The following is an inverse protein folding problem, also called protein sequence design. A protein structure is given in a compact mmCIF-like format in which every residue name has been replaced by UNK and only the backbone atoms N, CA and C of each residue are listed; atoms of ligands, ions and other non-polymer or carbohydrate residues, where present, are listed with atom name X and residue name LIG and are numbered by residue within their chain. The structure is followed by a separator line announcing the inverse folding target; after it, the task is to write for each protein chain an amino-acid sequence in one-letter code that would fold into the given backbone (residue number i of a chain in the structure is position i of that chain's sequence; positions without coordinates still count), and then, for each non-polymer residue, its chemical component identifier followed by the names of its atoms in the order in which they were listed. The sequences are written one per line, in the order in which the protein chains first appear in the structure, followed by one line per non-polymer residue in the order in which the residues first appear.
data_IF_001271733891
#
_entry.id   IF_001271733891
#
_cell.length_a   1.000
_cell.length_b   1.000
_cell.length_c   1.000
_cell.angle_alpha   90.00
_cell.angle_beta   90.00
_cell.angle_gamma   90.00
#
_symmetry.space_group_name_H-M   'P 1'
#
loop_
_entity.id
_entity.type
_entity.pdbx_description
1 polymer ?
#
# COMPACT_ATOMS: atom_id res chain seq x y z
N UNK A 1 16.81 21.72 -51.40
CA UNK A 1 18.05 20.15 -50.79
C UNK A 1 17.41 20.30 -49.16
N UNK A 2 16.55 19.49 -48.83
CA UNK A 2 16.54 18.73 -47.85
C UNK A 2 17.48 18.04 -46.59
N UNK A 3 17.61 18.35 -45.55
CA UNK A 3 18.94 17.59 -44.64
C UNK A 3 17.78 16.84 -43.89
N UNK A 4 18.18 15.43 -44.67
CA UNK A 4 17.54 14.33 -43.58
C UNK A 4 18.61 14.28 -42.32
N UNK A 5 17.41 14.49 -40.88
CA UNK A 5 17.96 13.54 -39.53
C UNK A 5 19.08 12.91 -39.46
N UNK A 6 20.17 12.47 -39.20
CA UNK A 6 20.95 11.66 -38.77
C UNK A 6 20.39 11.31 -36.96
N UNK A 7 19.22 10.94 -37.32
CA UNK A 7 18.42 10.38 -35.90
C UNK A 7 18.42 9.06 -35.75
N UNK A 8 18.21 8.36 -37.18
CA UNK A 8 17.80 7.06 -37.45
C UNK A 8 18.65 5.47 -37.14
N UNK A 9 19.94 6.08 -37.70
CA UNK A 9 21.17 5.09 -37.91
C UNK A 9 21.93 4.83 -36.27
N UNK A 10 21.70 5.29 -35.05
CA UNK A 10 22.01 5.18 -34.16
C UNK A 10 21.46 4.49 -33.29
N UNK A 11 20.47 3.76 -33.06
CA UNK A 11 19.26 3.04 -32.34
C UNK A 11 19.66 1.37 -32.80
N UNK A 12 20.09 1.30 -34.27
CA UNK A 12 20.48 -0.74 -34.65
C UNK A 12 21.89 -0.95 -33.88
N UNK A 13 22.39 -0.50 -33.58
CA UNK A 13 23.77 -0.51 -32.97
C UNK A 13 23.86 -1.22 -31.26
N UNK A 14 22.42 -1.36 -30.55
CA UNK A 14 22.30 -1.56 -28.76
C UNK A 14 21.55 -3.15 -28.68
N UNK A 15 21.56 -3.78 -30.30
CA UNK A 15 21.35 -4.96 -30.24
C UNK A 15 21.94 -5.44 -28.99
N UNK A 16 21.65 -5.78 -27.67
CA UNK A 16 22.60 -6.60 -26.90
C UNK A 16 23.00 -7.74 -27.42
N UNK A 17 24.03 -7.73 -27.70
CA UNK A 17 24.55 -9.23 -28.15
C UNK A 17 24.65 -10.30 -26.99
N UNK A 18 23.95 -10.86 -27.30
CA UNK A 18 23.72 -12.38 -27.13
C UNK A 18 25.11 -13.41 -26.99
N UNK A 19 25.41 -13.75 -25.87
CA UNK A 19 26.61 -14.50 -25.92
C UNK A 19 26.69 -15.45 -27.01
N UNK A 20 25.93 -15.90 -27.82
CA UNK A 20 26.13 -16.82 -29.31
C UNK A 20 25.92 -15.56 -30.26
N UNK A 21 27.15 -16.26 -30.97
CA UNK A 21 27.42 -15.30 -32.51
C UNK A 21 26.28 -15.48 -33.25
N UNK A 22 26.03 -14.34 -33.50
CA UNK A 22 24.85 -14.33 -34.52
C UNK A 22 22.96 -14.64 -34.19
N UNK A 23 22.88 -13.89 -32.88
CA UNK A 23 21.62 -14.11 -32.35
C UNK A 23 21.61 -12.36 -31.60
N UNK A 24 20.59 -12.05 -31.83
CA UNK A 24 19.91 -11.24 -30.52
C UNK A 24 19.78 -11.49 -29.14
N UNK A 25 19.90 -10.97 -28.02
CA UNK A 25 19.76 -11.57 -26.79
C UNK A 25 17.99 -12.18 -26.62
N UNK A 26 17.14 -11.49 -27.36
CA UNK A 26 15.97 -11.54 -27.72
C UNK A 26 15.45 -13.32 -27.74
N UNK A 27 16.37 -13.24 -29.14
CA UNK A 27 16.14 -14.89 -29.87
C UNK A 27 16.99 -15.44 -29.23
N UNK A 28 18.37 -15.15 -28.78
CA UNK A 28 18.76 -16.03 -27.27
C UNK A 28 17.79 -16.89 -26.38
N UNK A 29 17.50 -15.87 -25.75
CA UNK A 29 16.27 -15.88 -24.13
C UNK A 29 15.13 -17.29 -24.70
N UNK A 30 14.65 -17.51 -25.99
CA UNK A 30 13.60 -17.78 -26.75
C UNK A 30 14.12 -19.56 -26.94
N UNK A 31 15.39 -19.43 -26.89
CA UNK A 31 16.37 -21.12 -27.39
C UNK A 31 17.42 -21.42 -26.25
N UNK A 32 17.11 -20.83 -25.08
CA UNK A 32 17.78 -21.30 -24.14
C UNK A 32 18.36 -22.46 -23.76
N UNK A 33 17.30 -23.30 -24.04
CA UNK A 33 17.16 -25.04 -24.54
C UNK A 33 17.96 -25.65 -25.79
N UNK A 34 18.33 -25.04 -25.99
CA UNK A 34 19.62 -25.27 -27.56
C UNK A 34 20.72 -24.96 -26.78
N UNK A 35 20.81 -23.97 -25.69
CA UNK A 35 22.12 -23.73 -25.36
C UNK A 35 22.44 -24.33 -23.62
N UNK A 36 21.67 -24.36 -23.07
CA UNK A 36 22.07 -24.59 -21.97
C UNK A 36 21.54 -25.97 -21.88
N UNK A 37 21.94 -26.99 -20.62
CA UNK A 37 21.75 -28.07 -20.28
C UNK A 37 20.67 -27.43 -18.97
N UNK A 38 20.08 -28.52 -18.44
CA UNK A 38 19.45 -28.54 -16.88
C UNK A 38 19.90 -27.70 -16.27
N UNK A 39 20.62 -27.83 -15.82
CA UNK A 39 21.66 -26.88 -14.56
C UNK A 39 22.13 -25.55 -14.83
N UNK A 40 22.18 -25.37 -16.08
CA UNK A 40 22.40 -24.27 -16.84
C UNK A 40 20.83 -23.20 -16.58
N UNK A 41 19.61 -24.21 -16.53
CA UNK A 41 17.96 -23.74 -16.90
C UNK A 41 18.29 -23.27 -15.31
N UNK A 42 18.61 -23.72 -14.20
CA UNK A 42 17.78 -23.76 -13.38
C UNK A 42 18.63 -21.96 -12.74
N UNK A 43 19.50 -21.36 -13.05
CA UNK A 43 19.82 -20.23 -12.65
C UNK A 43 19.47 -19.19 -13.64
N UNK A 44 18.62 -19.17 -14.35
CA UNK A 44 17.65 -18.30 -15.70
C UNK A 44 16.50 -17.85 -15.00
N UNK A 45 16.37 -16.21 -15.01
CA UNK A 45 15.29 -15.48 -14.83
C UNK A 45 14.13 -16.31 -15.40
N UNK A 46 12.77 -16.72 -14.41
CA UNK A 46 11.75 -17.57 -14.36
C UNK A 46 10.92 -16.52 -15.88
N UNK A 47 11.20 -15.55 -16.08
CA UNK A 47 10.17 -14.78 -17.23
C UNK A 47 11.09 -15.20 -18.48
N UNK A 48 12.44 -15.64 -18.82
CA UNK A 48 13.01 -15.98 -19.74
C UNK A 48 12.78 -17.36 -19.76
N UNK A 49 12.60 -18.20 -18.78
CA UNK A 49 12.17 -19.71 -19.22
C UNK A 49 10.66 -19.90 -19.38
N UNK A 50 9.81 -18.79 -18.86
CA UNK A 50 8.44 -18.75 -19.19
C UNK A 50 7.80 -18.92 -20.71
N UNK A 51 9.01 -18.20 -22.00
CA UNK A 51 8.99 -18.34 -23.00
C UNK A 51 9.50 -19.40 -23.95
N UNK A 52 9.82 -20.50 -23.41
CA UNK A 52 10.64 -21.87 -23.71
C UNK A 52 9.68 -22.35 -24.44
N UNK A 53 9.67 -23.29 -25.44
CA UNK A 53 8.83 -24.31 -26.10
C UNK A 53 9.05 -25.53 -25.16
N UNK A 54 8.13 -25.54 -24.05
CA UNK A 54 8.08 -26.98 -23.07
C UNK A 54 7.76 -27.99 -23.98
N UNK A 55 6.84 -28.12 -25.16
CA UNK A 55 7.30 -29.52 -25.98
C UNK A 55 8.33 -29.68 -26.26
N UNK A 56 9.37 -29.27 -26.55
CA UNK A 56 11.37 -29.26 -26.84
C UNK A 56 11.73 -29.54 -26.01
N UNK A 57 11.73 -29.48 -24.63
CA UNK A 57 12.58 -29.22 -23.34
C UNK A 57 12.86 -31.11 -23.21
N UNK A 58 14.04 -31.54 -22.99
CA UNK A 58 14.40 -32.78 -22.16
C UNK A 58 13.74 -33.26 -20.95
N UNK A 59 13.29 -34.27 -20.18
CA UNK A 59 13.43 -34.62 -19.25
C UNK A 59 13.96 -33.70 -18.08
N UNK A 60 14.95 -33.64 -17.99
CA UNK A 60 16.09 -33.22 -17.10
C UNK A 60 15.86 -31.57 -17.39
N UNK A 61 15.87 -31.04 -18.39
CA UNK A 61 15.09 -29.29 -18.68
C UNK A 61 13.91 -29.09 -18.08
N UNK A 62 12.67 -30.11 -18.27
CA UNK A 62 11.64 -30.06 -17.85
C UNK A 62 11.64 -29.95 -16.28
N UNK A 63 12.14 -31.11 -15.26
CA UNK A 63 12.31 -30.95 -14.05
C UNK A 63 13.21 -29.61 -13.77
N UNK A 64 14.53 -29.03 -13.87
CA UNK A 64 15.21 -28.03 -13.59
C UNK A 64 13.61 -26.64 -13.88
N UNK A 65 12.97 -26.69 -15.03
CA UNK A 65 12.52 -25.92 -15.34
C UNK A 65 10.96 -25.44 -14.32
N UNK A 66 10.43 -26.65 -14.15
CA UNK A 66 9.35 -27.00 -13.35
C UNK A 66 10.17 -26.60 -11.90
N UNK A 67 11.17 -26.81 -10.92
CA UNK A 67 11.93 -26.09 -10.22
C UNK A 67 11.75 -24.95 -9.94
N UNK A 68 12.63 -23.93 -10.77
CA UNK A 68 12.11 -22.49 -10.89
C UNK A 68 10.81 -21.94 -10.30
N UNK A 69 10.04 -22.81 -11.35
CA UNK A 69 8.59 -22.39 -11.50
C UNK A 69 7.81 -22.51 -10.11
N UNK A 70 8.28 -23.45 -9.55
CA UNK A 70 7.45 -23.97 -8.23
C UNK A 70 8.51 -22.75 -6.74
N UNK A 71 9.88 -22.81 -7.29
CA UNK A 71 10.47 -22.00 -6.36
C UNK A 71 10.35 -20.41 -6.34
N UNK A 72 9.78 -20.03 -7.76
CA UNK A 72 9.16 -18.67 -7.70
C UNK A 72 8.01 -18.64 -7.80
N UNK A 73 6.87 -18.95 -7.09
CA UNK A 73 5.35 -18.83 -7.12
C UNK A 73 4.85 -18.88 -8.55
N UNK A 74 5.21 -19.63 -9.74
CA UNK A 74 4.67 -19.67 -11.03
C UNK A 74 3.94 -20.75 -11.03
N UNK A 75 2.78 -20.87 -9.97
CA UNK A 75 2.47 -21.97 -10.04
C UNK A 75 1.29 -22.53 -11.03
N UNK A 76 0.81 -21.65 -12.19
CA UNK A 76 -0.20 -22.05 -13.30
C UNK A 76 1.22 -22.70 -14.43
N UNK A 77 2.51 -22.37 -14.53
CA UNK A 77 3.29 -22.59 -15.35
C UNK A 77 3.93 -23.47 -14.64
N UNK A 78 4.11 -23.93 -13.46
CA UNK A 78 4.50 -25.35 -12.91
C UNK A 78 3.63 -26.23 -12.95
N UNK A 79 2.26 -26.11 -12.76
CA UNK A 79 1.08 -27.16 -13.04
C UNK A 79 1.25 -27.58 -14.42
N UNK A 80 1.30 -26.81 -15.62
CA UNK A 80 1.71 -27.20 -16.38
C UNK A 80 2.93 -28.03 -17.11
N UNK A 81 3.87 -27.70 -16.61
CA UNK A 81 5.54 -28.70 -16.85
C UNK A 81 5.00 -30.15 -15.88
N UNK A 82 4.53 -29.83 -14.88
CA UNK A 82 4.04 -31.15 -14.29
C UNK A 82 3.25 -32.17 -15.02
N UNK A 83 2.17 -31.72 -15.61
CA UNK A 83 1.93 -32.65 -16.87
C UNK A 83 2.35 -32.64 -17.71
N UNK A 84 3.09 -32.06 -18.29
CA UNK A 84 4.15 -32.50 -19.20
C UNK A 84 5.33 -33.74 -18.88
N UNK A 85 5.48 -33.54 -17.59
CA UNK A 85 7.02 -34.30 -16.74
C UNK A 85 6.15 -35.93 -16.69
N UNK A 86 4.57 -35.61 -15.68
CA UNK A 86 4.40 -37.07 -16.06
C UNK A 86 3.48 -37.73 -16.97
N UNK A 87 3.49 -36.90 -18.05
CA UNK A 87 3.15 -37.51 -19.35
C UNK A 87 4.47 -38.05 -20.53
N UNK A 88 5.71 -38.02 -19.67
CA UNK A 88 7.05 -38.43 -20.63
C UNK A 88 6.82 -40.04 -20.24
N UNK A 89 7.27 -40.34 -21.20
CA UNK A 89 7.00 -42.24 -21.53
C UNK A 89 8.47 -42.89 -20.21
N UNK A 90 9.33 -42.35 -20.03
CA UNK A 90 10.05 -42.65 -19.09
C UNK A 90 10.03 -42.46 -17.77
N UNK A 91 8.85 -41.59 -17.14
CA UNK A 91 8.88 -41.26 -15.98
C UNK A 91 7.75 -42.70 -15.40
N UNK A 92 8.46 -43.14 -14.48
CA UNK A 92 7.61 -44.31 -13.39
C UNK A 92 6.64 -43.22 -12.96
N UNK A 93 5.94 -44.49 -12.33
CA UNK A 93 4.56 -44.20 -11.38
C UNK A 93 4.84 -43.03 -9.95
N UNK A 94 6.14 -43.62 -9.51
CA UNK A 94 6.79 -43.44 -8.10
C UNK A 94 7.26 -41.83 -8.67
N UNK A 95 7.98 -41.60 -9.74
CA UNK A 95 8.09 -40.53 -9.84
C UNK A 95 7.21 -39.26 -9.90
N UNK A 96 6.00 -39.88 -10.75
CA UNK A 96 4.87 -39.31 -10.76
C UNK A 96 4.52 -38.66 -9.67
N UNK A 97 4.79 -39.40 -8.46
CA UNK A 97 3.90 -38.83 -7.16
C UNK A 97 4.78 -38.05 -6.65
N UNK A 98 6.13 -38.51 -6.63
CA UNK A 98 7.08 -37.56 -5.95
C UNK A 98 6.81 -36.14 -6.52
N UNK A 99 7.13 -35.72 -8.05
CA UNK A 99 7.40 -34.75 -8.69
C UNK A 99 5.94 -33.67 -8.13
N UNK A 100 4.59 -34.19 -8.47
CA UNK A 100 3.75 -34.10 -7.63
C UNK A 100 3.36 -33.76 -5.96
N UNK A 101 3.97 -34.22 -5.38
CA UNK A 101 4.39 -34.01 -3.72
C UNK A 101 5.26 -32.65 -3.73
N UNK A 102 6.31 -32.40 -4.55
CA UNK A 102 7.03 -31.34 -4.60
C UNK A 102 5.78 -30.28 -4.95
N UNK A 103 5.23 -30.33 -6.01
CA UNK A 103 3.78 -29.29 -6.05
C UNK A 103 3.41 -28.91 -5.04
N UNK A 104 2.55 -30.08 -4.39
CA UNK A 104 1.34 -29.59 -3.34
C UNK A 104 2.31 -29.42 -2.47
N UNK A 105 3.21 -29.46 -2.23
CA UNK A 105 3.86 -29.26 -0.75
C UNK A 105 4.41 -27.83 -0.38
N UNK A 106 4.71 -27.15 -1.77
CA UNK A 106 5.31 -25.44 -1.99
C UNK A 106 3.78 -24.88 -2.18
N UNK A 107 2.68 -25.51 -2.51
CA UNK A 107 1.55 -24.97 -2.60
C UNK A 107 0.67 -24.84 -1.61
N UNK A 108 1.21 -26.16 -0.88
CA UNK A 108 0.06 -25.92 0.69
C UNK A 108 1.52 -24.96 1.17
N UNK A 109 2.70 -24.27 1.81
CA UNK A 109 3.34 -24.24 1.63
C UNK A 109 2.85 -22.23 1.94
N UNK A 110 2.72 -21.79 0.74
CA UNK A 110 1.95 -20.59 0.04
C UNK A 110 0.63 -20.70 -0.03
N UNK A 111 -0.18 -21.45 0.66
CA UNK A 111 -1.74 -21.37 0.83
C UNK A 111 -2.38 -20.92 -0.94
N UNK A 112 -1.91 -21.95 -1.86
CA UNK A 112 -2.67 -22.12 -3.13
C UNK A 112 -3.43 -23.21 -3.05
N UNK A 113 -4.85 -23.17 -1.87
CA UNK A 113 -5.32 -24.27 -1.57
C UNK A 113 -6.53 -25.06 -2.42
N UNK A 114 -7.03 -23.98 -3.93
CA UNK A 114 -7.30 -24.81 -4.98
C UNK A 114 -6.63 -25.67 -5.95
N UNK A 115 -5.04 -25.38 -5.83
CA UNK A 115 -4.28 -25.93 -6.65
C UNK A 115 -4.36 -27.57 -5.59
N UNK A 116 -3.76 -27.70 -4.32
CA UNK A 116 -3.73 -28.63 -3.21
C UNK A 116 -5.15 -29.48 -3.70
N UNK A 117 -6.15 -29.01 -3.30
CA UNK A 117 -7.80 -29.77 -3.49
C UNK A 117 -7.59 -30.39 -4.90
N UNK A 118 -6.57 -29.73 -5.96
CA UNK A 118 -6.89 -30.27 -7.46
C UNK A 118 -5.64 -31.81 -7.57
N UNK A 119 -4.70 -31.59 -6.74
CA UNK A 119 -3.92 -32.89 -6.69
C UNK A 119 -3.85 -33.77 -6.21
N UNK A 120 -4.07 -33.40 -4.72
CA UNK A 120 -4.58 -34.48 -3.71
C UNK A 120 -4.77 -35.48 -4.01
N UNK A 121 -6.22 -35.34 -4.81
CA UNK A 121 -7.08 -36.71 -5.65
C UNK A 121 -6.53 -37.57 -6.54
N UNK A 122 -5.17 -36.74 -6.96
CA UNK A 122 -4.29 -37.16 -8.02
C UNK A 122 -3.23 -37.97 -8.40
N UNK A 123 -3.04 -38.37 -7.07
CA UNK A 123 -2.02 -39.26 -6.33
C UNK A 123 -2.53 -40.55 -6.93
N UNK A 124 -1.21 -41.71 -7.36
CA UNK A 124 -1.57 -42.80 -7.31
C UNK A 124 -1.69 -43.66 -6.37
N UNK A 125 -0.83 -43.73 -5.15
CA UNK A 125 -0.67 -43.72 -3.97
C UNK A 125 -0.52 -42.60 -2.99
N UNK A 126 -1.94 -42.99 -2.27
CA UNK A 126 -2.58 -42.15 -1.27
C UNK A 126 -1.12 -41.58 -0.09
N UNK A 127 -0.49 -42.63 -0.02
CA UNK A 127 1.01 -42.40 1.10
C UNK A 127 2.04 -42.04 0.76
N UNK A 128 1.95 -41.73 -0.53
CA UNK A 128 2.79 -40.04 -1.06
C UNK A 128 2.46 -39.01 -0.91
N UNK A 129 1.28 -38.23 -0.79
CA UNK A 129 1.30 -37.37 -0.35
C UNK A 129 1.60 -36.92 1.18
N UNK A 130 2.35 -35.70 0.99
CA UNK A 130 2.94 -34.87 1.95
C UNK A 130 2.41 -35.22 3.36
N UNK A 131 2.93 -35.81 4.65
CA UNK A 131 1.54 -35.70 5.89
C UNK A 131 0.92 -34.35 6.22
N UNK A 132 1.97 -33.59 6.60
CA UNK A 132 1.86 -32.08 6.79
C UNK A 132 0.67 -31.48 5.76
N UNK A 133 0.82 -32.16 4.45
CA UNK A 133 -0.01 -31.34 3.40
C UNK A 133 -1.72 -31.87 3.86
N UNK A 134 -1.37 -33.16 4.05
CA UNK A 134 -2.92 -34.45 4.06
C UNK A 134 -3.68 -33.76 5.56
N UNK A 135 -2.85 -33.21 6.56
CA UNK A 135 -3.18 -32.55 7.94
C UNK A 135 -3.72 -31.00 7.75
N UNK A 136 -2.49 -30.28 7.50
CA UNK A 136 -2.95 -29.03 6.59
C UNK A 136 -5.06 -28.43 5.83
N UNK A 137 -4.97 -29.53 4.83
CA UNK A 137 -5.89 -29.63 4.02
C UNK A 137 -7.21 -30.27 4.89
N UNK A 138 -7.27 -31.18 5.68
CA UNK A 138 -7.91 -31.57 6.61
C UNK A 138 -8.60 -30.58 8.07
N UNK A 139 -7.67 -29.90 8.46
CA UNK A 139 -7.96 -28.62 9.13
C UNK A 139 -8.43 -27.80 8.50
N UNK A 140 -8.14 -26.90 7.02
CA UNK A 140 -9.09 -26.18 6.60
C UNK A 140 -10.42 -26.53 5.81
N UNK A 141 -10.39 -27.79 5.57
CA UNK A 141 -12.07 -28.24 5.48
C UNK A 141 -11.78 -29.47 6.06
N UNK A 142 -12.16 -29.29 7.30
CA UNK A 142 -12.97 -30.16 8.13
C UNK A 142 -13.83 -30.96 7.56
N UNK A 143 -13.15 -32.63 7.75
CA UNK A 143 -14.54 -33.54 7.58
C UNK A 143 -14.36 -34.72 8.74
N UNK A 144 -15.54 -35.68 8.85
CA UNK A 144 -15.93 -36.17 10.12
C UNK A 144 -14.42 -36.57 10.46
N UNK A 145 -13.88 -37.49 10.29
CA UNK A 145 -12.09 -37.99 10.25
C UNK A 145 -10.86 -36.83 10.93
N UNK A 146 -11.37 -35.52 10.16
CA UNK A 146 -9.92 -34.84 10.80
C UNK A 146 -9.59 -34.74 12.63
N UNK A 147 -10.53 -35.34 13.47
CA UNK A 147 -10.70 -35.16 14.85
C UNK A 147 -9.46 -36.56 15.26
N UNK A 148 -10.03 -37.84 14.12
CA UNK A 148 -9.19 -39.32 14.27
C UNK A 148 -7.90 -38.99 13.63
N UNK A 149 -7.42 -38.08 12.78
CA UNK A 149 -5.92 -37.81 12.14
C UNK A 149 -5.52 -36.78 13.88
N UNK A 150 -6.03 -36.01 14.13
CA UNK A 150 -5.40 -35.12 15.28
C UNK A 150 -4.90 -36.29 16.20
N UNK A 151 -5.82 -36.92 16.84
CA UNK A 151 -5.81 -38.01 17.46
C UNK A 151 -4.87 -38.97 17.29
N UNK A 152 -4.64 -39.52 16.13
CA UNK A 152 -3.30 -40.48 16.06
C UNK A 152 -2.26 -39.82 15.98
N UNK A 153 -1.86 -38.75 15.43
CA UNK A 153 -0.93 -37.97 15.24
C UNK A 153 -0.21 -37.99 17.11
N UNK A 154 -1.34 -37.57 17.93
CA UNK A 154 -1.22 -36.88 19.32
C UNK A 154 -0.47 -38.38 19.85
N UNK A 155 -1.28 -38.88 19.92
CA UNK A 155 -1.57 -40.70 20.11
C UNK A 155 0.25 -41.06 20.01
N UNK A 156 0.40 -41.24 18.73
CA UNK A 156 2.05 -42.04 18.66
C UNK A 156 2.81 -41.17 19.00
N UNK A 157 2.87 -40.05 19.34
CA UNK A 157 3.78 -38.76 20.30
C UNK A 157 3.81 -39.74 21.96
N UNK A 158 2.07 -39.77 22.97
CA UNK A 158 1.68 -39.75 24.24
C UNK A 158 2.56 -41.81 24.09
N UNK A 159 1.69 -42.21 23.40
CA UNK A 159 1.88 -43.86 23.33
C UNK A 159 3.16 -44.50 22.81
N UNK A 160 3.40 -44.16 22.10
CA UNK A 160 4.42 -44.77 21.29
C UNK A 160 5.79 -44.48 21.09
N UNK A 161 5.59 -43.32 21.86
CA UNK A 161 7.30 -42.72 21.84
C UNK A 161 7.96 -41.47 21.06
N UNK A 162 6.89 -41.48 19.97
CA UNK A 162 7.50 -40.73 18.56
C UNK A 162 7.96 -39.72 19.17
N UNK A 163 8.25 -39.03 18.55
CA UNK A 163 8.34 -37.59 17.87
C UNK A 163 7.69 -36.65 18.47
N UNK A 164 7.45 -35.55 19.19
CA UNK A 164 6.24 -34.33 18.91
C UNK A 164 5.52 -34.20 18.04
N UNK A 165 4.41 -34.00 17.99
CA UNK A 165 3.62 -33.36 16.45
C UNK A 165 3.59 -32.95 15.84
N UNK A 166 4.70 -32.49 15.70
CA UNK A 166 5.74 -30.79 14.92
C UNK A 166 4.62 -30.12 13.68
N UNK A 167 4.51 -31.13 12.72
CA UNK A 167 3.63 -30.90 11.78
C UNK A 167 2.56 -30.33 12.13
N UNK A 168 1.31 -30.82 13.24
CA UNK A 168 0.23 -31.05 13.65
C UNK A 168 0.47 -29.18 14.48
N UNK A 169 0.95 -29.36 14.78
CA UNK A 169 1.42 -27.80 16.01
C UNK A 169 1.67 -26.81 14.87
N UNK A 170 2.54 -26.78 14.03
CA UNK A 170 2.80 -25.78 13.02
C UNK A 170 1.21 -25.50 12.30
N UNK A 171 0.65 -26.64 11.25
CA UNK A 171 -1.07 -26.67 10.73
C UNK A 171 -1.74 -25.79 11.87
N UNK A 172 -1.47 -26.15 12.78
CA UNK A 172 -2.63 -25.32 13.39
C UNK A 172 -2.66 -23.86 13.91
N UNK A 173 -0.77 -23.89 13.58
CA UNK A 173 -0.43 -21.93 14.08
C UNK A 173 -1.14 -21.34 13.07
N UNK A 174 -1.50 -22.08 12.03
CA UNK A 174 -1.93 -21.00 10.53
C UNK A 174 -3.83 -21.39 10.53
N UNK A 175 -4.26 -22.47 11.00
CA UNK A 175 -5.60 -22.38 10.94
C UNK A 175 -6.70 -21.87 12.13
N UNK A 176 -6.17 -22.90 12.82
CA UNK A 176 -6.47 -22.54 14.59
C UNK A 176 -5.48 -21.67 15.65
N UNK A 177 -4.97 -20.73 15.66
CA UNK A 177 -3.80 -20.09 16.04
C UNK A 177 -3.53 -20.32 17.63
N UNK A 178 -4.67 -20.03 18.44
CA UNK A 178 -4.99 -20.54 19.89
C UNK A 178 -4.81 -21.63 20.16
N UNK A 179 -5.73 -22.56 19.28
CA UNK A 179 -4.93 -24.02 19.14
C UNK A 179 -3.59 -24.33 18.93
N UNK A 180 -3.34 -23.89 18.24
CA UNK A 180 -1.64 -23.60 17.64
C UNK A 180 -0.62 -23.68 18.40
N UNK A 181 -0.64 -22.22 18.96
CA UNK A 181 0.02 -22.25 20.22
C UNK A 181 0.10 -22.95 21.66
N UNK A 182 -0.72 -23.53 22.13
CA UNK A 182 -1.16 -24.09 22.77
C UNK A 182 -0.56 -25.39 22.61
N UNK A 183 -0.44 -25.81 21.62
CA UNK A 183 0.23 -27.31 21.40
C UNK A 183 1.68 -27.28 20.79
N UNK A 184 1.78 -26.18 20.30
CA UNK A 184 3.12 -25.81 20.09
C UNK A 184 4.30 -25.76 21.06
N UNK A 185 3.88 -25.55 22.44
CA UNK A 185 4.13 -25.25 23.67
C UNK A 185 4.12 -26.70 24.17
N UNK A 186 3.68 -27.64 24.39
CA UNK A 186 3.73 -28.95 24.79
C UNK A 186 4.66 -29.82 23.71
N UNK A 187 4.95 -29.14 22.47
CA UNK A 187 5.58 -29.95 21.23
C UNK A 187 7.09 -29.63 21.12
N UNK A 188 7.58 -28.48 21.95
CA UNK A 188 8.84 -28.18 22.05
C UNK A 188 9.64 -29.02 22.58
N UNK A 189 11.08 -29.71 22.28
CA UNK A 189 11.63 -31.14 22.19
C UNK A 189 13.29 -30.30 22.34
N UNK A 190 13.94 -30.25 23.46
CA UNK A 190 15.04 -29.69 23.28
C UNK A 190 16.42 -30.50 22.44
N UNK A 191 16.00 -32.01 22.09
CA UNK A 191 16.53 -32.88 20.89
C UNK A 191 16.34 -32.48 20.12
N UNK A 192 15.80 -31.62 19.54
CA UNK A 192 15.50 -31.00 18.09
C UNK A 192 15.43 -29.40 18.26
N UNK A 193 16.52 -28.93 18.12
CA UNK A 193 16.49 -27.22 18.61
C UNK A 193 15.87 -26.93 17.44
N UNK A 194 16.46 -26.84 16.46
CA UNK A 194 15.75 -26.41 15.21
C UNK A 194 14.23 -26.03 14.37
N UNK A 195 13.72 -27.45 15.03
CA UNK A 195 12.35 -27.61 14.96
C UNK A 195 11.72 -26.19 15.81
N UNK A 196 12.11 -26.38 17.18
CA UNK A 196 11.50 -25.71 18.06
C UNK A 196 11.86 -23.92 18.11
N UNK A 197 12.91 -23.72 17.48
CA UNK A 197 13.29 -22.01 17.25
C UNK A 197 12.11 -21.94 16.10
N UNK A 198 11.54 -22.81 14.92
CA UNK A 198 10.98 -22.57 13.70
C UNK A 198 9.64 -22.54 14.71
N UNK A 199 9.26 -23.02 14.83
CA UNK A 199 8.12 -23.09 16.02
C UNK A 199 7.49 -22.12 16.80
N UNK A 200 8.47 -21.41 17.53
CA UNK A 200 8.68 -20.66 18.64
C UNK A 200 8.29 -19.25 17.68
N UNK A 201 9.33 -19.34 16.58
CA UNK A 201 8.91 -17.62 15.35
C UNK A 201 7.49 -17.74 14.77
N UNK A 202 7.00 -19.21 14.58
CA UNK A 202 5.33 -19.24 13.69
C UNK A 202 4.34 -19.01 14.96
N UNK A 203 4.86 -19.20 16.51
CA UNK A 203 3.92 -18.64 17.37
C UNK A 203 3.58 -16.94 17.15
N UNK A 204 4.64 -16.39 17.12
CA UNK A 204 5.18 -14.90 17.65
C UNK A 204 3.79 -14.57 15.83
N UNK A 205 3.84 -14.92 15.16
CA UNK A 205 3.17 -15.15 14.16
C UNK A 205 1.64 -15.07 14.11
N UNK A 206 1.68 -15.88 15.19
CA UNK A 206 0.08 -16.56 15.19
C UNK A 206 -0.13 -15.90 16.64
N UNK A 207 0.22 -15.12 17.24
CA UNK A 207 0.02 -14.27 18.46
C UNK A 207 -0.40 -12.93 17.69
N UNK A 208 0.29 -12.52 16.93
CA UNK A 208 -0.31 -11.25 16.07
C UNK A 208 -1.17 -11.16 15.09
N UNK A 209 -2.18 -12.52 14.99
CA UNK A 209 -2.90 -12.69 14.59
C UNK A 209 -4.15 -12.43 15.24
N UNK A 210 -3.63 -12.83 16.76
CA UNK A 210 -4.85 -13.09 17.41
C UNK A 210 -4.97 -11.54 18.97
N UNK A 211 -3.55 -10.65 18.05
CA UNK A 211 -4.01 -9.40 18.86
C UNK A 211 -3.28 -9.36 20.74
N UNK A 212 -2.18 -10.80 20.46
CA UNK A 212 -2.00 -11.10 21.83
C UNK A 212 -0.52 -10.15 22.15
N UNK A 213 -0.36 -10.01 23.11
CA UNK A 213 1.14 -9.23 23.35
C UNK A 213 2.17 -9.88 22.85
N UNK A 214 3.43 -8.73 21.78
CA UNK A 214 4.61 -9.70 21.52
C UNK A 214 5.27 -10.75 22.54
N UNK A 215 6.61 -11.55 22.48
CA UNK A 215 7.09 -12.05 22.77
C UNK A 215 6.76 -13.46 23.73
N UNK A 216 6.17 -14.27 23.39
CA UNK A 216 5.53 -15.59 23.98
C UNK A 216 6.69 -16.11 25.08
N UNK A 217 6.09 -16.03 26.09
CA UNK A 217 6.82 -16.77 27.75
C UNK A 217 7.37 -17.62 27.64
N UNK A 218 6.96 -18.61 26.70
CA UNK A 218 7.55 -20.05 26.23
C UNK A 218 9.32 -19.38 25.76
N UNK A 219 9.41 -19.04 25.17
CA UNK A 219 11.04 -18.48 24.84
C UNK A 219 12.06 -18.51 25.62
N UNK A 220 11.58 -18.09 26.92
CA UNK A 220 12.56 -18.10 28.07
C UNK A 220 12.06 -19.77 28.79
N UNK A 221 11.30 -20.15 28.89
CA UNK A 221 11.05 -21.92 29.03
C UNK A 221 11.73 -22.77 27.73
N UNK A 222 11.62 -22.65 26.68
CA UNK A 222 12.82 -23.26 25.92
C UNK A 222 13.92 -22.66 26.20
N UNK A 223 14.77 -21.80 26.27
CA UNK A 223 15.78 -21.41 26.53
C UNK A 223 16.72 -22.09 27.64
N UNK A 224 15.99 -22.04 28.84
CA UNK A 224 15.90 -23.63 30.33
C UNK A 224 16.15 -24.84 30.11
N UNK A 225 14.94 -24.88 28.66
CA UNK A 225 14.99 -26.44 28.70
C UNK A 225 16.46 -27.12 27.40
N UNK A 226 16.74 -25.57 26.47
CA UNK A 226 18.05 -26.28 26.43
C UNK A 226 19.06 -26.09 26.67
N UNK A 227 19.07 -25.21 27.89
CA UNK A 227 20.22 -24.97 28.81
C UNK A 227 20.22 -26.10 29.85
N UNK A 228 19.13 -26.90 30.17
CA UNK A 228 19.14 -28.33 30.99
C UNK A 228 19.71 -29.07 29.99
N UNK A 229 19.53 -29.10 29.20
CA UNK A 229 19.81 -30.67 27.84
C UNK A 229 21.64 -30.41 27.47
N UNK A 230 21.70 -29.17 27.47
CA UNK A 230 23.52 -28.71 27.57
C UNK A 230 23.91 -29.23 28.65
N UNK A 231 23.78 -28.22 30.05
CA UNK A 231 24.09 -29.37 31.56
C UNK A 231 23.43 -30.67 31.51
N UNK A 232 22.93 -31.32 31.09
CA UNK A 232 22.85 -32.71 31.32
C UNK A 232 24.25 -33.60 30.51
N UNK A 233 24.46 -32.94 29.34
CA UNK A 233 25.59 -33.21 28.46
C UNK A 233 27.25 -32.97 28.94
N UNK A 234 27.10 -32.16 29.83
CA UNK A 234 28.26 -31.17 30.47
C UNK A 234 29.09 -32.27 31.86
N UNK A 235 30.53 -31.79 31.74
CA UNK A 235 31.11 -32.04 32.66
C UNK A 235 31.01 -31.17 34.24
N UNK A 236 31.12 -31.66 35.09
CA UNK A 236 30.98 -31.73 36.08
C UNK A 236 30.99 -29.83 36.55
N UNK A 237 32.45 -29.25 35.74
CA UNK A 237 32.91 -28.18 35.68
C UNK A 237 32.06 -27.26 35.09
N UNK A 238 31.85 -27.80 33.48
CA UNK A 238 30.99 -26.69 33.21
C UNK A 238 29.33 -26.43 33.28
N UNK A 239 28.91 -27.59 34.56
CA UNK A 239 27.68 -27.25 35.05
C UNK A 239 27.73 -26.80 36.08
N UNK A 240 29.02 -25.97 36.80
CA UNK A 240 29.35 -25.31 37.83
C UNK A 240 29.17 -23.80 36.67
N UNK A 241 29.87 -23.99 35.91
CA UNK A 241 29.92 -22.24 34.95
C UNK A 241 28.58 -22.20 34.39
N UNK A 242 27.83 -23.28 33.65
CA UNK A 242 26.22 -23.42 33.26
C UNK A 242 25.05 -22.44 34.28
N UNK A 243 25.22 -22.85 35.39
CA UNK A 243 24.48 -22.29 37.08
C UNK A 243 24.86 -21.11 36.98
N UNK A 244 26.16 -20.37 37.06
CA UNK A 244 26.72 -19.64 37.25
C UNK A 244 26.26 -18.45 36.73
N UNK A 245 26.16 -18.57 35.19
CA UNK A 245 25.98 -17.90 34.22
C UNK A 245 24.11 -18.14 33.53
N UNK A 246 24.12 -18.80 34.25
CA UNK A 246 22.14 -18.78 34.23
C UNK A 246 21.51 -18.03 35.60
N UNK A 247 22.05 -18.05 36.58
CA UNK A 247 22.08 -17.36 37.79
C UNK A 247 22.26 -15.86 37.31
N UNK A 248 23.29 -15.75 36.51
CA UNK A 248 23.69 -14.35 35.85
C UNK A 248 22.32 -13.65 35.34
N UNK A 249 22.34 -14.57 34.01
CA UNK A 249 21.05 -13.92 33.26
C UNK A 249 19.87 -14.23 33.82
N UNK A 250 19.53 -14.53 34.97
CA UNK A 250 18.06 -14.43 35.38
C UNK A 250 17.92 -13.28 35.89
N UNK A 251 19.37 -12.69 36.98
CA UNK A 251 19.37 -11.29 37.42
C UNK A 251 18.99 -10.10 36.17
N UNK A 252 19.72 -10.50 35.54
CA UNK A 252 19.96 -9.29 33.66
C UNK A 252 18.54 -9.28 33.44
N UNK A 253 17.85 -10.21 33.29
CA UNK A 253 16.54 -10.36 32.84
C UNK A 253 15.27 -9.92 33.89
N UNK A 254 15.39 -10.35 35.00
CA UNK A 254 14.98 -9.82 36.26
C UNK A 254 14.87 -7.92 36.16
N UNK A 255 16.08 -7.44 36.25
CA UNK A 255 16.63 -6.24 36.14
C UNK A 255 16.05 -5.33 34.89
N UNK A 256 16.22 -5.86 33.24
CA UNK A 256 15.46 -5.67 32.47
C UNK A 256 13.94 -5.32 32.42
N UNK A 257 13.54 -6.10 32.84
CA UNK A 257 12.05 -6.20 33.15
C UNK A 257 11.53 -5.37 34.26
N UNK A 258 12.20 -5.05 34.89
CA UNK A 258 12.25 -4.44 36.48
C UNK A 258 11.89 -2.48 35.32
N UNK A 259 13.25 -2.43 34.13
CA UNK A 259 13.24 -1.16 33.63
C UNK A 259 12.13 -0.66 32.33
N UNK A 260 11.89 -2.38 31.69
CA UNK A 260 10.69 -2.25 30.70
C UNK A 260 9.34 -1.73 31.71
N UNK A 261 9.12 -1.97 32.77
CA UNK A 261 7.88 -1.49 33.29
C UNK A 261 8.30 -0.17 33.89
N UNK A 262 8.87 0.38 34.38
CA UNK A 262 9.06 1.92 34.45
C UNK A 262 8.85 2.37 33.58
N UNK A 263 9.71 2.32 32.31
CA UNK A 263 9.48 2.81 30.78
C UNK A 263 8.04 2.68 30.61
N UNK A 264 6.96 1.47 30.45
CA UNK A 264 5.78 1.84 30.10
C UNK A 264 5.34 2.56 31.34
N UNK A 265 5.35 2.95 32.27
CA UNK A 265 4.67 3.63 33.23
C UNK A 265 5.00 5.07 32.50
N UNK A 266 6.14 5.48 32.61
CA UNK A 266 6.66 6.89 31.68
C UNK A 266 5.31 7.05 30.55
N UNK A 267 5.77 6.24 29.48
CA UNK A 267 4.50 5.90 28.11
C UNK A 267 3.63 6.49 28.55
N UNK A 268 2.77 5.68 29.39
CA UNK A 268 1.47 5.94 29.91
C UNK A 268 1.13 7.41 30.02
N UNK A 269 1.88 7.63 31.41
CA UNK A 269 2.00 8.85 31.62
C UNK A 269 2.12 9.92 30.62
N UNK A 270 3.35 10.25 29.60
CA UNK A 270 3.31 10.63 28.35
C UNK A 270 2.36 10.45 27.82
N UNK A 271 1.47 9.55 27.42
CA UNK A 271 0.24 9.66 26.75
C UNK A 271 -0.80 10.61 27.28
N UNK A 272 -1.37 9.97 28.46
CA UNK A 272 -2.38 10.81 29.57
C UNK A 272 -1.73 12.55 29.13
N UNK A 273 -0.55 12.76 29.09
CA UNK A 273 -0.43 14.05 28.99
C UNK A 273 -0.36 15.04 27.75
N UNK A 274 -0.42 13.67 27.01
CA UNK A 274 -0.74 14.19 25.26
C UNK A 274 -2.09 14.66 25.00
N UNK A 275 -3.09 13.07 25.36
CA UNK A 275 -4.73 13.64 25.53
C UNK A 275 -4.97 14.82 26.36
N UNK A 276 -4.43 15.27 27.34
CA UNK A 276 -4.87 16.51 28.15
C UNK A 276 -4.67 17.77 27.06
N UNK A 277 -3.42 17.76 26.55
CA UNK A 277 -3.18 18.55 25.68
C UNK A 277 -3.58 18.86 24.71
N UNK A 278 -4.26 17.83 24.27
CA UNK A 278 -5.24 17.79 22.79
C UNK A 278 -6.69 18.21 23.12
N UNK A 279 -6.67 17.79 24.20
CA UNK A 279 -8.40 18.05 24.76
C UNK A 279 -8.10 19.67 24.88
N UNK A 280 -7.16 20.02 25.48
CA UNK A 280 -7.05 21.92 25.95
C UNK A 280 -7.11 22.79 24.58
N UNK A 281 -6.09 22.41 23.87
CA UNK A 281 -6.28 22.58 21.86
C UNK A 281 -7.50 22.80 21.57
N UNK A 282 -8.51 21.65 22.00
CA UNK A 282 -9.17 21.16 21.02
C UNK A 282 -10.33 22.64 21.65
N UNK A 283 -10.39 22.40 23.08
CA UNK A 283 -11.54 23.78 23.85
C UNK A 283 -11.30 25.06 23.74
N UNK A 284 -9.73 25.43 23.43
CA UNK A 284 -9.24 26.94 22.80
C UNK A 284 -9.80 27.09 21.37
N UNK A 285 -9.26 25.98 20.42
CA UNK A 285 -9.95 26.32 19.36
C UNK A 285 -11.03 26.77 19.16
N UNK A 286 -12.52 25.26 20.02
CA UNK A 286 -13.99 25.96 20.17
C UNK A 286 -14.02 26.93 20.44
N UNK A 287 -13.29 27.71 21.59
CA UNK A 287 -13.55 29.28 22.06
C UNK A 287 -13.05 30.39 20.99
N UNK A 288 -12.29 29.97 20.32
CA UNK A 288 -11.50 31.03 19.09
C UNK A 288 -12.80 31.33 17.94
N UNK A 289 -13.28 29.82 17.21
CA UNK A 289 -14.23 29.82 16.17
C UNK A 289 -15.25 30.22 17.08
N UNK A 290 -16.37 30.48 18.25
CA UNK A 290 -16.69 31.17 18.62
C UNK A 290 -16.69 32.34 18.63
N UNK A 291 -15.38 33.33 19.44
CA UNK A 291 -15.02 34.58 19.16
C UNK A 291 -15.47 35.05 17.79
N UNK A 292 -14.94 34.48 17.00
CA UNK A 292 -14.42 34.45 15.31
C UNK A 292 -16.09 34.83 14.52
N UNK A 293 -16.96 33.74 15.18
CA UNK A 293 -18.32 34.31 14.79
C UNK A 293 -19.37 35.13 14.97
N UNK A 294 -19.30 35.55 16.51
CA UNK A 294 -19.85 36.93 17.09
C UNK A 294 -18.93 38.52 16.33
N UNK A 295 -18.04 38.31 15.82
CA UNK A 295 -17.43 39.24 15.38
C UNK A 295 -18.22 39.61 13.90
N UNK A 296 -17.87 38.47 13.19
CA UNK A 296 -18.70 38.39 12.03
C UNK A 296 -20.04 39.09 12.09
N UNK A 297 -20.93 38.41 13.10
CA UNK A 297 -22.24 38.70 12.91
C UNK A 297 -22.36 40.18 13.47
N UNK A 298 -21.51 40.72 14.09
CA UNK A 298 -21.72 42.36 14.69
C UNK A 298 -20.47 43.22 13.49
N UNK A 299 -19.88 42.35 12.72
CA UNK A 299 -19.60 43.64 10.85
C UNK A 299 -20.37 43.00 9.65
N UNK A 300 -21.31 42.26 10.07
CA UNK A 300 -22.22 41.95 8.90
C UNK A 300 -23.32 43.22 9.41
N UNK A 301 -24.21 43.24 10.56
CA UNK A 301 -24.75 44.17 11.03
C UNK A 301 -24.37 45.55 10.74
N UNK A 302 -23.08 45.88 11.01
CA UNK A 302 -22.47 47.12 10.92
C UNK A 302 -22.56 47.95 9.33
N UNK A 303 -22.71 46.71 8.29
CA UNK A 303 -22.47 46.27 7.12
C UNK A 303 -23.94 46.84 6.64
N UNK A 304 -25.13 46.37 7.10
CA UNK A 304 -26.46 45.91 6.65
C UNK A 304 -26.86 47.52 7.27
N UNK A 305 -26.35 48.33 8.22
CA UNK A 305 -27.14 49.39 8.88
C UNK A 305 -26.33 50.70 7.85
N UNK A 306 -25.19 50.34 7.49
CA UNK A 306 -24.38 51.24 6.39
C UNK A 306 -25.04 50.76 4.95
N UNK A 307 -25.28 49.67 4.56
CA UNK A 307 -26.22 49.80 2.60
C UNK A 307 -27.44 50.16 3.30
N UNK A 308 -28.46 50.66 4.67
CA UNK A 308 -29.80 51.28 4.71
C UNK A 308 -29.37 53.04 4.73
N UNK A 309 -28.32 53.11 5.08
CA UNK A 309 -27.96 54.68 4.91
C UNK A 309 -27.47 55.01 3.57
N UNK A 310 -26.90 54.04 2.85
CA UNK A 310 -26.45 54.24 1.43
C UNK A 310 -27.92 54.11 0.58
N UNK A 311 -28.64 53.72 0.38
CA UNK A 311 -30.09 53.16 0.08
C UNK A 311 -30.87 54.80 0.34
N UNK A 312 -30.86 54.78 1.45
CA UNK A 312 -31.80 56.22 2.07
C UNK A 312 -30.85 57.47 1.35
N UNK A 313 -30.06 57.38 1.22
CA UNK A 313 -29.01 58.87 0.38
C UNK A 313 -29.00 58.31 -0.88
N UNK A 314 -29.28 57.22 -1.58
CA UNK A 314 -29.52 57.33 -3.06
C UNK A 314 -31.03 57.41 -3.74
N UNK A 315 -31.72 56.94 -2.55
CA UNK A 315 -33.51 57.65 -2.71
C UNK A 315 -33.54 59.02 -2.66
N UNK A 316 -32.99 60.19 -1.79
CA UNK A 316 -32.90 61.64 -2.03
C UNK A 316 -32.15 61.75 -3.10
N UNK A 317 -31.15 61.23 -3.57
CA UNK A 317 -30.37 61.74 -5.00
C UNK A 317 -31.12 61.49 -5.94
N UNK A 318 -31.68 60.30 -6.07
CA UNK A 318 -32.68 59.67 -7.29
C UNK A 318 -34.27 60.91 -6.94
N UNK A 319 -34.34 61.28 -5.97
CA UNK A 319 -35.56 62.85 -5.29
C UNK A 319 -34.88 63.27 -6.12
N UNK A 320 -34.00 63.94 -5.57
CA UNK A 320 -33.31 65.60 -6.71
C UNK A 320 -33.09 65.27 -7.82
N UNK A 321 -32.41 64.48 -8.66
CA UNK A 321 -32.23 64.32 -10.10
C UNK A 321 -33.77 64.22 -10.52
N UNK A 322 -34.54 63.24 -10.40
CA UNK A 322 -35.95 63.53 -10.56
C UNK A 322 -36.38 65.28 -11.08
N UNK A 323 -36.13 65.92 -9.66
CA UNK A 323 -36.69 67.49 -9.47
C UNK A 323 -36.26 67.94 -10.90
N UNK A 324 -34.52 67.72 -10.53
CA UNK A 324 -34.09 68.44 -11.52
C UNK A 324 -33.86 67.90 -13.01
N UNK A 325 -34.67 66.71 -13.47
CA UNK A 325 -34.75 66.26 -14.76
C UNK A 325 -36.27 66.68 -14.82
N UNK A 326 -37.15 67.25 -14.22
CA UNK A 326 -38.76 67.36 -14.74
C UNK A 326 -37.84 69.19 -15.06
N UNK A 327 -37.56 69.56 -14.03
CA UNK A 327 -36.64 71.37 -14.19
C UNK A 327 -36.29 70.68 -15.63
N UNK A 328 -35.14 70.19 -16.05
CA UNK A 328 -34.42 70.03 -17.43
C UNK A 328 -35.70 69.93 -18.50
N UNK A 329 -36.78 69.24 -18.31
CA UNK A 329 -37.86 68.64 -19.13
C UNK A 329 -38.52 70.06 -19.06
N UNK A 330 -38.94 70.77 -18.22
CA UNK A 330 -39.94 71.80 -18.62
C UNK A 330 -38.51 72.80 -18.90
N UNK A 331 -37.34 73.27 -19.30
CA UNK A 331 -36.80 74.13 -19.84
C UNK A 331 -36.44 72.80 -21.20
N UNK A 332 -36.64 72.43 -21.64
CA UNK A 332 -36.38 71.36 -22.75
C UNK A 332 -37.24 71.47 -23.39
N UNK A 333 -38.63 71.69 -22.71
CA UNK A 333 -39.94 72.32 -23.50
C UNK A 333 -39.75 73.43 -23.93
N UNK A 334 -39.41 74.55 -23.35
CA UNK A 334 -38.98 75.62 -23.35
C UNK A 334 -38.46 75.91 -24.58
N UNK A 335 -37.19 75.71 -24.58
CA UNK A 335 -36.47 75.45 -25.54
C UNK A 335 -36.28 74.44 -26.45
N UNK A 336 -37.44 73.29 -26.78
CA UNK A 336 -38.22 72.88 -28.24
C UNK A 336 -39.00 73.54 -29.00
N UNK A 337 -39.71 74.76 -28.41
CA UNK A 337 -40.46 76.14 -28.70
C UNK A 337 -39.22 76.83 -29.26
N UNK A 338 -38.25 77.12 -29.47
CA UNK A 338 -37.30 77.75 -29.50
C UNK A 338 -36.47 77.01 -30.79
N UNK A 339 -36.34 75.96 -31.16
CA UNK A 339 -35.55 75.08 -31.69
C UNK A 339 -35.87 74.12 -32.69
N UNK A 340 -36.81 74.05 -33.71
CA UNK A 340 -36.89 73.07 -34.74
C UNK A 340 -35.38 72.99 -35.36
N UNK A 341 -34.97 72.06 -35.11
CA UNK A 341 -33.97 71.18 -36.22
C UNK A 341 -33.34 70.43 -35.67
N UNK A 342 -33.01 69.16 -36.02
CA UNK A 342 -32.44 68.03 -35.91
C UNK A 342 -31.66 67.85 -35.51
N UNK A 343 -30.95 66.33 -34.97
CA UNK A 343 -29.62 65.65 -34.23
C UNK A 343 -29.15 64.81 -34.70
N UNK A 344 -28.08 64.96 -35.45
CA UNK A 344 -27.11 63.22 -36.10
C UNK A 344 -26.54 62.82 -34.53
N UNK A 345 -25.90 61.66 -34.64
CA UNK A 345 -25.15 61.04 -33.46
C UNK A 345 -24.08 61.63 -32.80
N UNK A 346 -23.63 60.71 -32.17
CA UNK A 346 -22.48 60.33 -32.14
C UNK A 346 -22.29 58.87 -31.05
N UNK A 347 -21.73 58.07 -31.07
CA UNK A 347 -20.19 57.23 -30.74
C UNK A 347 -20.40 56.73 -29.21
N UNK A 348 -20.56 55.45 -29.09
CA UNK A 348 -20.08 54.58 -28.11
C UNK A 348 -18.11 54.68 -28.56
N UNK A 349 -17.23 54.77 -27.35
CA UNK A 349 -15.75 54.26 -27.23
C UNK A 349 -15.64 53.72 -26.20
N UNK A 350 -14.70 52.06 -26.95
CA UNK A 350 -14.00 51.25 -25.82
C UNK A 350 -14.56 50.45 -24.89
N UNK A 351 -14.41 49.41 -25.17
CA UNK A 351 -14.29 48.25 -24.88
C UNK A 351 -12.56 48.10 -24.19
N UNK A 352 -12.19 47.44 -23.58
CA UNK A 352 -10.82 47.18 -22.24
C UNK A 352 -10.50 45.76 -23.18
N UNK A 353 -8.61 45.70 -23.55
CA UNK A 353 -8.11 44.23 -23.70
C UNK A 353 -8.15 43.29 -22.79
N UNK A 354 -8.85 41.90 -23.16
CA UNK A 354 -7.58 40.78 -22.71
C UNK A 354 -6.82 41.10 -22.31
N UNK A 355 -6.28 40.53 -21.13
CA UNK A 355 -4.83 40.26 -20.81
C UNK A 355 -4.97 38.58 -20.20
N UNK A 356 -3.43 38.07 -20.35
CA UNK A 356 -3.51 37.02 -20.35
C UNK A 356 -3.24 36.38 -19.06
N UNK A 357 -4.16 35.31 -18.96
CA UNK A 357 -4.61 34.53 -17.31
C UNK A 357 -3.34 33.62 -17.00
N UNK A 358 -2.66 34.79 -15.87
CA UNK A 358 -1.19 34.30 -15.06
C UNK A 358 -2.26 34.01 -13.97
N UNK A 359 -2.04 32.64 -13.40
CA UNK A 359 -2.57 31.90 -11.95
C UNK A 359 -2.60 32.91 -11.08
N UNK A 360 -3.35 33.40 -10.54
CA UNK A 360 -3.07 34.65 -8.90
C UNK A 360 -2.33 33.16 -8.04
N UNK A 361 -1.56 33.54 -7.51
CA UNK A 361 -1.34 32.25 -6.50
C UNK A 361 0.34 32.50 -5.77
N UNK A 362 -0.04 32.72 -4.46
CA UNK A 362 1.45 32.08 -3.97
C UNK A 362 2.42 31.08 -4.17
N UNK A 363 3.66 30.67 -4.42
CA UNK A 363 3.92 29.71 -4.47
C UNK A 363 4.29 29.28 -3.05
N UNK A 364 4.06 27.66 -3.03
CA UNK A 364 4.53 27.00 -1.85
C UNK A 364 5.74 26.53 -1.82
N UNK A 365 6.12 26.78 -0.51
CA UNK A 365 7.63 25.86 -0.34
C UNK A 365 7.68 24.28 -0.68
N UNK A 366 8.94 23.88 0.06
CA UNK A 366 8.80 22.55 0.11
C UNK A 366 8.31 21.97 1.27
N UNK A 367 6.94 21.22 1.43
CA UNK A 367 7.01 20.59 2.47
C UNK A 367 7.40 18.80 3.00
N UNK A 368 7.47 18.47 4.39
CA UNK A 368 8.58 17.62 4.75
C UNK A 368 7.16 16.33 4.33
N UNK A 369 7.57 15.07 4.93
CA UNK A 369 6.35 14.09 4.74
C UNK A 369 5.27 14.11 4.68
N UNK A 370 4.29 13.63 4.10
CA UNK A 370 2.55 13.71 4.05
C UNK A 370 1.90 12.82 3.47
N UNK A 371 1.23 12.04 3.74
CA UNK A 371 0.56 10.75 3.29
C UNK A 371 -0.77 11.15 3.08
N UNK A 372 -0.62 10.99 0.92
CA UNK A 372 -2.27 11.45 0.36
C UNK A 372 -3.27 10.88 0.77
N UNK A 373 -4.39 11.18 1.28
CA UNK A 373 -5.69 10.58 1.54
C UNK A 373 -6.92 10.89 0.76
N UNK A 374 -7.36 10.31 -0.09
CA UNK A 374 -8.05 10.20 -1.09
C UNK A 374 -9.83 10.88 -1.03
N UNK A 375 -10.26 11.74 -0.84
CA UNK A 375 -11.80 12.11 -0.65
C UNK A 375 -12.72 11.39 -2.02
N UNK A 376 -13.71 10.96 -1.41
CA UNK A 376 -14.45 10.27 -2.54
C UNK A 376 -14.97 11.00 -3.67
N UNK A 377 -14.98 12.39 -3.41
CA UNK A 377 -14.69 13.35 -4.69
C UNK A 377 -13.85 12.67 -5.51
N UNK A 378 -12.48 13.14 -5.07
CA UNK A 378 -10.88 12.57 -5.95
C UNK A 378 -11.11 11.74 -6.47
N UNK A 379 -11.50 10.36 -6.25
CA UNK A 379 -12.10 8.95 -6.82
C UNK A 379 -12.48 8.93 -7.69
N UNK A 380 -13.95 9.39 -7.34
CA UNK A 380 -15.12 9.83 -8.62
C UNK A 380 -14.07 10.85 -9.80
N UNK A 381 -13.39 11.88 -9.70
CA UNK A 381 -12.79 12.10 -10.78
C UNK A 381 -11.71 11.56 -11.32
N UNK A 382 -11.25 10.74 -10.83
CA UNK A 382 -9.99 10.25 -10.98
C UNK A 382 -11.01 8.98 -12.08
N UNK A 383 -11.92 8.47 -11.82
CA UNK A 383 -12.42 7.39 -12.80
C UNK A 383 -13.15 7.86 -14.07
N UNK A 384 -13.44 9.16 -13.83
CA UNK A 384 -13.88 10.07 -14.95
C UNK A 384 -12.47 10.45 -16.40
N UNK A 385 -11.47 9.99 -15.58
CA UNK A 385 -10.55 10.53 -16.74
C UNK A 385 -9.60 9.86 -17.37
N UNK A 386 -9.22 9.71 -18.82
CA UNK A 386 -8.02 9.09 -19.12
C UNK A 386 -6.98 8.54 -18.29
N UNK A 387 -6.91 7.28 -18.36
CA UNK A 387 -5.73 6.05 -17.55
C UNK A 387 -4.37 7.17 -17.27
N UNK A 388 -3.69 7.63 -18.26
CA UNK A 388 -2.89 8.41 -18.53
C UNK A 388 -2.48 9.73 -17.85
N UNK A 389 -3.85 10.74 -17.48
CA UNK A 389 -4.24 11.37 -16.69
C UNK A 389 -4.36 10.79 -15.46
N UNK A 390 -5.03 10.33 -14.86
CA UNK A 390 -5.46 9.85 -14.09
C UNK A 390 -3.91 9.26 -12.94
N UNK A 391 -2.77 8.22 -13.90
CA UNK A 391 -1.83 7.94 -13.20
C UNK A 391 -0.82 8.81 -13.11
N UNK A 392 -0.86 9.72 -13.82
CA UNK A 392 -0.20 11.33 -13.53
C UNK A 392 -0.42 11.98 -12.29
N UNK A 393 -2.18 12.11 -12.01
CA UNK A 393 -1.98 12.81 -10.68
C UNK A 393 -1.64 11.83 -9.70
N UNK A 394 -2.47 10.53 -9.71
CA UNK A 394 -1.65 9.71 -8.71
C UNK A 394 -0.35 9.69 -8.46
N UNK A 395 0.87 10.13 -9.43
CA UNK A 395 2.20 10.45 -9.26
C UNK A 395 2.36 11.38 -9.16
N UNK A 396 1.74 12.55 -9.28
CA UNK A 396 1.81 14.05 -9.01
C UNK A 396 1.43 14.16 -7.12
N UNK A 397 0.45 13.70 -6.74
CA UNK A 397 -0.02 13.59 -5.15
C UNK A 397 0.71 13.03 -4.46
N UNK A 398 1.62 11.58 -5.09
CA UNK A 398 2.75 10.57 -4.22
C UNK A 398 4.06 11.19 -4.46
N UNK A 399 4.45 12.17 -5.18
CA UNK A 399 5.42 13.52 -5.24
C UNK A 399 5.21 14.80 -4.14
N UNK A 400 4.14 15.14 -4.21
CA UNK A 400 3.96 16.19 -2.88
C UNK A 400 3.76 15.71 -1.93
N UNK A 401 3.56 14.77 -1.49
CA UNK A 401 3.33 13.80 -0.28
C UNK A 401 4.46 13.37 0.06
N UNK A 402 6.03 12.89 -0.67
CA UNK A 402 7.13 12.77 -0.60
C UNK A 402 7.96 13.83 -0.36
N UNK A 403 7.92 14.84 -0.19
CA UNK A 403 8.14 16.16 0.04
C UNK A 403 9.04 16.71 -0.84
N UNK A 404 9.09 15.97 -2.30
CA UNK A 404 9.54 16.20 -3.35
C UNK A 404 10.01 17.90 -3.53
N UNK A 405 10.66 18.26 -3.31
CA UNK A 405 10.88 19.87 -4.16
C UNK A 405 10.41 20.39 -5.76
N UNK A 406 10.67 19.42 -6.33
CA UNK A 406 10.24 19.46 -7.62
C UNK A 406 8.80 19.03 -8.13
N UNK A 407 7.90 19.16 -6.87
CA UNK A 407 6.61 18.71 -7.17
C UNK A 407 5.70 20.14 -6.35
N UNK A 408 6.40 20.55 -5.49
CA UNK A 408 5.84 21.93 -4.94
C UNK A 408 6.50 22.80 -6.01
N UNK A 409 6.97 23.02 -6.39
CA UNK A 409 7.60 24.25 -7.53
C UNK A 409 6.67 24.44 -8.54
N UNK A 410 5.72 23.39 -8.72
CA UNK A 410 4.51 23.52 -9.65
C UNK A 410 2.57 23.82 -8.38
N UNK A 411 3.16 23.59 -7.41
CA UNK A 411 1.63 23.78 -6.30
C UNK A 411 1.85 25.38 -6.28
N UNK A 412 0.58 25.95 -6.16
CA UNK A 412 0.17 27.12 -6.08
C UNK A 412 -0.71 26.70 -4.75
N UNK A 413 -0.98 28.17 -3.89
CA UNK A 413 -2.01 28.61 -2.85
C UNK A 413 -2.92 29.35 -3.53
N UNK A 414 -4.34 28.46 -3.23
CA UNK A 414 -5.26 29.57 -4.21
C UNK A 414 -5.52 30.74 -3.54
N UNK A 415 -5.52 31.70 -3.73
CA UNK A 415 -6.45 32.95 -2.98
C UNK A 415 -8.05 33.18 -2.90
N UNK A 416 -8.17 33.51 -1.37
CA UNK A 416 -8.82 33.21 -0.98
C UNK A 416 -10.13 32.19 -0.44
N UNK A 417 -9.46 30.90 -0.62
CA UNK A 417 -9.52 29.72 0.03
C UNK A 417 -8.25 29.37 1.22
N UNK A 418 -8.47 29.60 2.42
CA UNK A 418 -7.47 29.29 3.71
C UNK A 418 -7.13 27.72 3.01
N UNK A 419 -6.01 27.18 3.23
CA UNK A 419 -5.17 26.01 3.22
C UNK A 419 -5.49 25.22 1.87
N UNK A 420 -6.06 25.59 0.50
CA UNK A 420 -6.21 24.61 -0.45
C UNK A 420 -5.04 25.32 -1.78
N UNK A 421 -4.69 24.21 -2.19
CA UNK A 421 -3.38 24.21 -3.22
C UNK A 421 -4.05 23.52 -4.51
N UNK A 422 -3.25 23.94 -5.58
CA UNK A 422 -3.10 23.53 -6.75
C UNK A 422 -2.10 23.12 -7.56
N UNK A 423 -1.75 22.01 -7.67
CA UNK A 423 -0.61 21.34 -8.79
C UNK A 423 -1.12 20.96 -9.71
N UNK A 424 0.29 21.28 -10.68
CA UNK A 424 0.09 20.87 -12.01
C UNK A 424 -0.11 19.58 -12.63
N UNK A 425 -1.15 19.11 -13.08
CA UNK A 425 -0.98 17.73 -13.76
C UNK A 425 -1.18 17.65 -15.21
N UNK A 426 0.07 17.44 -15.65
CA UNK A 426 0.49 17.75 -17.86
C UNK A 426 -0.17 19.29 -17.82
N UNK A 427 -0.81 19.07 -19.50
CA UNK A 427 -0.71 20.27 -19.75
C UNK A 427 -2.46 21.36 -19.78
N UNK A 428 -3.15 20.38 -19.20
CA UNK A 428 -4.91 20.70 -19.27
C UNK A 428 -5.42 20.23 -18.05
N UNK A 429 -4.77 19.41 -16.68
CA UNK A 429 -5.17 19.35 -15.41
C UNK A 429 -4.83 19.51 -14.83
N UNK A 430 -5.73 20.09 -13.49
CA UNK A 430 -5.02 20.85 -11.98
C UNK A 430 -5.35 19.70 -11.29
N UNK A 431 -4.67 19.06 -10.38
CA UNK A 431 -4.87 18.38 -8.51
C UNK A 431 -5.31 19.54 -7.97
N UNK A 432 -6.17 19.53 -6.97
CA UNK A 432 -6.56 20.09 -6.00
C UNK A 432 -6.31 19.41 -4.60
N UNK A 433 -5.64 20.30 -3.72
CA UNK A 433 -5.24 19.20 -2.31
C UNK A 433 -5.56 20.65 -1.33
N UNK A 434 -5.93 19.60 0.00
CA UNK A 434 -5.54 20.57 1.11
C UNK A 434 -4.55 20.43 1.82
N UNK A 435 -4.42 21.42 2.52
CA UNK A 435 -2.73 21.28 3.43
C UNK A 435 -3.29 21.36 4.99
N UNK A 436 -3.93 20.79 5.53
CA UNK A 436 -4.27 20.80 6.95
C UNK A 436 -2.68 20.88 7.73
N UNK A 437 -3.31 20.65 9.02
CA UNK A 437 -2.14 20.23 10.42
C UNK A 437 -1.42 19.35 10.36
N UNK A 438 -0.40 18.69 10.92
CA UNK A 438 0.70 18.07 10.44
C UNK A 438 0.46 16.26 9.95
N UNK A 439 0.91 15.97 8.81
CA UNK A 439 1.35 14.58 8.36
C UNK A 439 0.59 14.42 7.17
N UNK A 440 -1.10 15.06 6.80
CA UNK A 440 -1.51 14.87 5.79
C UNK A 440 -1.68 15.55 4.53
N UNK A 441 -2.55 15.00 3.28
CA UNK A 441 -1.93 15.87 2.32
C UNK A 441 -3.57 15.37 1.78
N UNK A 442 -4.92 15.74 1.87
CA UNK A 442 -5.85 15.74 1.42
C UNK A 442 -6.08 15.89 -0.05
N UNK A 443 -6.56 15.25 -1.01
CA UNK A 443 -6.59 15.09 -2.04
C UNK A 443 -8.22 15.31 -2.45
N UNK A 444 -8.83 16.43 -3.01
CA UNK A 444 -10.05 17.10 -2.83
C UNK A 444 -10.37 16.49 -4.45
N UNK A 445 -9.67 17.05 -5.78
CA UNK A 445 -10.83 16.74 -6.78
C UNK A 445 -9.50 17.25 -8.07
N UNK A 446 -9.78 16.54 -9.21
CA UNK A 446 -8.58 16.87 -10.06
C UNK A 446 -9.54 17.20 -11.33
N UNK A 447 -9.24 18.55 -11.75
CA UNK A 447 -10.17 19.14 -12.77
C UNK A 447 -9.02 19.69 -13.86
N UNK A 448 -10.32 19.57 -14.92
CA UNK A 448 -9.56 20.38 -15.93
C UNK A 448 -9.43 21.91 -15.90
N UNK A 449 -8.00 22.33 -16.68
CA UNK A 449 -7.43 23.59 -16.87
C UNK A 449 -9.01 24.64 -16.90
N UNK A 450 -9.95 24.36 -17.42
CA UNK A 450 -11.45 25.42 -18.12
C UNK A 450 -12.21 25.45 -16.97
N UNK A 451 -12.21 24.13 -16.13
CA UNK A 451 -13.12 23.94 -14.67
C UNK A 451 -12.72 24.67 -13.65
N UNK A 452 -11.31 24.82 -13.58
CA UNK A 452 -10.84 24.89 -12.41
C UNK A 452 -11.70 26.28 -11.75
N UNK A 453 -11.80 27.19 -12.72
CA UNK A 453 -13.38 28.66 -12.01
C UNK A 453 -13.99 28.14 -11.88
N UNK A 454 -15.20 27.14 -12.27
CA UNK A 454 -16.43 26.56 -11.53
C UNK A 454 -16.24 25.72 -10.95
N UNK A 455 -15.21 25.20 -10.64
CA UNK A 455 -14.92 24.11 -9.17
C UNK A 455 -14.53 25.30 -8.12
N UNK A 456 -13.73 26.12 -8.26
CA UNK A 456 -13.70 27.33 -6.68
C UNK A 456 -14.79 27.77 -6.41
N UNK A 457 -15.79 28.50 -7.73
CA UNK A 457 -16.79 29.12 -7.75
C UNK A 457 -17.83 27.91 -6.72
N UNK A 458 -18.01 26.62 -7.05
CA UNK A 458 -18.23 26.27 -5.87
C UNK A 458 -18.38 25.68 -4.22
N UNK A 459 -17.25 26.16 -3.88
CA UNK A 459 -16.13 26.20 -2.92
C UNK A 459 -16.24 27.56 -2.22
N UNK A 460 -16.53 28.59 -2.48
CA UNK A 460 -16.75 29.80 -2.39
C UNK A 460 -18.23 30.32 -1.59
#
# INVERSE_FOLDING_TARGET
GKKYKKCCAKNEDRISLSPVAGLTMREYRKRLHEFLDAKGLLSQHPADLAGLPFDELALEQLDSVFQVFVECERMELAERLLERIIAHPDVTDEERDNVRAYLVGFAHDWGHEELVARHVPKFLDPEKVPPYVQLGHALRHPNEKVLDLIEAECRAYVKDGERPPHDLAYELLATHPALGILLTRGALDARHPDDGWRLLDEVEWARDKLGAPPNDPYWAAWEAMLGEQRLAKASDAEKEKLRADLEQMRREAEEARAEAQVLVRELSKHQGELEDLEARAAEAEALAEERASLVDVEEQKRQETAARELRRKIRELEGRIREGQLERADLRRRAQEVTEAEPTEPVRTSQTPEEPLEDPGEDVGAHGLRIPVWTDKARSSLDKLPAKVASAAIAAAGALGAGRPEAWRHAKQLEGLHGLCSARVGIHHRLLFWMEEEGVLEVDEVVTREGLDRALAARR
#
